data_IF_113111880147
#
_entry.id   IF_113111880147
#
_cell.length_a   1.000
_cell.length_b   1.000
_cell.length_c   1.000
_cell.angle_alpha   90.00
_cell.angle_beta   90.00
_cell.angle_gamma   90.00
#
_symmetry.space_group_name_H-M   'P 1'
#
loop_
_entity.id
_entity.type
_entity.pdbx_description
1 polymer ?
#
# COMPACT_ATOMS: atom_id res chain seq x y z
N UNK A 1 -4.46 8.44 -14.53
CA UNK A 1 -5.29 7.22 -13.91
C UNK A 1 -4.96 5.87 -14.53
N UNK A 2 -4.50 5.16 -14.20
CA UNK A 2 -3.88 4.01 -14.68
C UNK A 2 -4.88 2.83 -14.11
N UNK A 3 -5.70 2.06 -14.87
CA UNK A 3 -6.08 0.69 -14.75
C UNK A 3 -5.64 -0.03 -15.52
N UNK A 4 -5.74 -1.34 -14.52
CA UNK A 4 -5.36 -2.52 -14.70
C UNK A 4 -6.63 -4.17 -14.77
N UNK A 5 -6.37 -4.80 -15.35
CA UNK A 5 -7.20 -5.96 -15.85
C UNK A 5 -6.37 -7.31 -14.58
N UNK A 6 -6.87 -7.71 -14.07
CA UNK A 6 -6.55 -8.92 -13.40
C UNK A 6 -6.68 -10.10 -13.97
N UNK A 7 -5.91 -10.53 -14.23
CA UNK A 7 -6.63 -12.21 -14.93
C UNK A 7 -6.90 -13.24 -14.20
N UNK A 8 -7.88 -14.03 -13.71
CA UNK A 8 -8.32 -14.84 -13.32
C UNK A 8 -7.52 -16.21 -13.48
N UNK A 9 -6.67 -16.62 -12.50
CA UNK A 9 -6.08 -17.95 -12.35
C UNK A 9 -6.64 -18.91 -11.54
N UNK A 10 -6.90 -19.99 -12.09
CA UNK A 10 -7.84 -20.93 -11.38
C UNK A 10 -8.29 -21.46 -9.93
N UNK A 11 -9.51 -21.55 -9.54
CA UNK A 11 -9.79 -22.52 -8.80
C UNK A 11 -8.72 -22.53 -7.51
N UNK A 12 -8.86 -21.61 -6.51
CA UNK A 12 -8.48 -22.35 -4.59
C UNK A 12 -9.41 -21.77 -3.84
N UNK A 13 -10.09 -21.66 -3.78
CA UNK A 13 -11.41 -21.15 -2.40
C UNK A 13 -10.71 -21.41 -0.81
N UNK A 14 -10.15 -19.90 -0.58
CA UNK A 14 -9.80 -19.94 0.99
C UNK A 14 -10.88 -19.54 1.33
N UNK A 15 -10.95 -20.16 3.02
CA UNK A 15 -11.95 -19.70 4.13
C UNK A 15 -11.63 -18.28 4.21
N UNK A 16 -12.75 -17.89 4.17
CA UNK A 16 -12.66 -16.70 4.79
C UNK A 16 -13.17 -15.46 3.49
N UNK A 17 -14.17 -15.94 2.64
CA UNK A 17 -14.21 -14.97 1.00
C UNK A 17 -14.89 -13.93 1.36
N UNK A 18 -13.96 -12.82 0.78
CA UNK A 18 -14.91 -11.41 0.80
C UNK A 18 -15.17 -11.70 -0.52
N UNK A 19 -16.36 -11.64 -0.81
CA UNK A 19 -17.42 -11.19 -2.25
C UNK A 19 -16.56 -9.92 -3.37
N UNK A 20 -15.59 -10.18 -4.15
CA UNK A 20 -15.03 -9.52 -4.76
C UNK A 20 -16.00 -9.34 -6.32
N UNK A 21 -16.39 -8.04 -6.63
CA UNK A 21 -16.76 -8.05 -7.93
C UNK A 21 -16.42 -8.58 -9.31
N UNK A 22 -17.20 -8.88 -10.17
CA UNK A 22 -16.21 -9.99 -11.22
C UNK A 22 -15.86 -9.26 -12.27
N UNK A 23 -16.27 -7.94 -12.21
CA UNK A 23 -15.51 -6.66 -12.81
C UNK A 23 -14.14 -6.27 -12.28
N UNK A 24 -13.37 -6.78 -11.30
CA UNK A 24 -12.65 -5.71 -10.35
C UNK A 24 -11.48 -5.13 -10.95
N UNK A 25 -11.44 -4.05 -10.82
CA UNK A 25 -10.25 -3.25 -11.81
C UNK A 25 -9.21 -2.81 -10.45
N UNK A 26 -8.01 -2.92 -10.72
CA UNK A 26 -7.17 -2.08 -9.75
C UNK A 26 -6.97 -0.78 -10.42
N UNK A 27 -7.13 0.27 -9.79
CA UNK A 27 -7.08 1.93 -10.17
C UNK A 27 -5.73 2.31 -9.48
N UNK A 28 -4.87 2.60 -10.21
CA UNK A 28 -3.45 2.78 -9.72
C UNK A 28 -3.48 4.62 -9.82
N UNK A 29 -3.26 5.46 -8.36
CA UNK A 29 -3.04 6.87 -8.80
C UNK A 29 -1.12 6.57 -8.07
N UNK A 30 -0.60 7.31 -8.88
CA UNK A 30 0.76 7.90 -8.69
C UNK A 30 0.95 8.78 -8.50
N UNK A 31 1.72 9.40 -7.21
CA UNK A 31 1.60 10.60 -6.40
C UNK A 31 3.40 11.15 -6.26
N UNK A 32 3.57 11.91 -6.64
CA UNK A 32 5.15 12.36 -6.38
C UNK A 32 5.27 12.66 -4.86
N UNK A 33 4.06 13.08 -4.48
CA UNK A 33 4.12 13.83 -2.46
C UNK A 33 2.63 13.54 -1.97
N UNK A 34 1.97 13.35 -0.85
CA UNK A 34 0.73 13.82 -0.20
C UNK A 34 0.97 14.03 1.01
N UNK A 35 0.35 14.56 2.16
CA UNK A 35 0.48 14.35 3.21
C UNK A 35 0.21 12.93 3.69
N UNK A 36 -0.85 11.81 3.01
CA UNK A 36 -0.50 10.64 3.41
C UNK A 36 -1.61 9.71 2.50
N UNK A 37 -0.79 8.61 2.04
CA UNK A 37 -2.19 7.85 1.17
C UNK A 37 -2.73 7.81 1.85
N UNK A 38 -2.80 7.32 2.84
CA UNK A 38 -3.84 6.61 3.79
C UNK A 38 -4.96 7.84 3.99
N UNK A 39 -4.71 9.21 4.59
CA UNK A 39 -5.67 9.90 4.57
C UNK A 39 -6.50 10.21 3.43
N UNK A 40 -5.39 10.60 2.49
CA UNK A 40 -6.19 10.32 0.93
C UNK A 40 -7.00 9.38 0.47
N UNK A 41 -6.88 8.45 0.91
CA UNK A 41 -7.48 7.08 -0.04
C UNK A 41 -8.98 6.70 0.89
N UNK A 42 -8.53 7.05 2.71
CA UNK A 42 -10.15 7.10 3.56
C UNK A 42 -10.88 8.50 2.80
N UNK A 43 -10.16 9.22 2.26
CA UNK A 43 -11.14 10.42 2.25
C UNK A 43 -11.71 10.12 0.56
N UNK A 44 -11.30 9.54 -0.72
CA UNK A 44 -11.91 9.19 -1.58
C UNK A 44 -12.62 7.86 -1.40
N UNK A 45 -12.57 6.92 -0.71
CA UNK A 45 -13.47 5.98 0.14
C UNK A 45 -14.98 6.65 0.19
N UNK A 46 -14.89 7.38 0.88
CA UNK A 46 -16.13 8.36 1.66
C UNK A 46 -16.68 8.67 0.58
N UNK A 47 -16.22 9.42 -0.60
CA UNK A 47 -16.42 9.36 -2.15
C UNK A 47 -17.02 8.76 -3.05
N UNK A 48 -16.69 7.39 -2.67
CA UNK A 48 -17.35 6.26 -3.12
C UNK A 48 -16.41 5.57 -4.10
N UNK A 49 -14.92 5.57 -4.35
CA UNK A 49 -14.08 5.40 -4.95
C UNK A 49 -14.20 3.66 -4.70
N UNK A 50 -14.14 3.06 -5.68
CA UNK A 50 -13.99 1.46 -5.71
C UNK A 50 -13.09 0.62 -5.13
N UNK A 51 -13.57 -0.17 -4.25
CA UNK A 51 -12.60 -1.37 -4.11
C UNK A 51 -11.45 -1.46 -5.15
N UNK A 52 -10.33 -1.44 -4.68
CA UNK A 52 -9.10 -2.17 -5.59
C UNK A 52 -8.56 -0.31 -6.34
N UNK A 53 -9.03 0.53 -5.53
CA UNK A 53 -8.35 1.91 -5.55
C UNK A 53 -7.16 1.47 -5.00
N UNK A 54 -6.39 2.34 -5.40
CA UNK A 54 -4.68 2.23 -4.77
C UNK A 54 -3.89 3.59 -5.63
N UNK A 55 -3.35 4.16 -3.95
CA UNK A 55 -2.62 5.30 -4.20
C UNK A 55 -1.43 4.97 -3.68
N UNK A 56 -0.47 4.96 -4.24
CA UNK A 56 1.09 5.22 -4.69
C UNK A 56 1.59 6.70 -4.25
N UNK A 57 2.59 7.00 -3.41
CA UNK A 57 3.40 8.48 -3.31
C UNK A 57 5.03 8.35 -3.11
N UNK A 58 5.45 8.66 -3.58
CA UNK A 58 7.20 8.47 -3.92
C UNK A 58 7.58 9.57 -2.51
N UNK A 59 7.06 10.13 -1.93
CA UNK A 59 6.95 11.00 -0.27
C UNK A 59 5.74 11.37 0.41
N UNK A 60 6.19 11.37 1.36
CA UNK A 60 4.77 11.65 2.66
C UNK A 60 5.34 12.85 3.42
N UNK A 61 4.23 13.67 3.82
CA UNK A 61 4.93 14.95 4.58
C UNK A 61 4.12 14.75 5.68
N UNK A 62 2.90 14.01 6.32
CA UNK A 62 2.62 13.79 7.08
C UNK A 62 2.13 12.18 7.40
N UNK A 63 3.13 10.88 6.99
CA UNK A 63 3.24 10.02 6.91
C UNK A 63 2.79 9.39 8.84
N UNK A 64 1.70 8.50 8.32
CA UNK A 64 0.72 7.93 9.57
C UNK A 64 1.27 6.55 10.03
N UNK A 65 1.22 6.02 11.13
CA UNK A 65 1.48 5.05 11.50
C UNK A 65 0.43 4.78 12.83
N UNK A 66 0.44 3.68 13.41
CA UNK A 66 -0.65 3.00 14.09
C UNK A 66 -0.76 4.18 15.76
N UNK A 67 -1.51 4.34 16.64
CA UNK A 67 -1.85 4.53 17.40
C UNK A 67 -1.20 5.95 17.73
N UNK A 68 -1.63 6.67 16.36
CA UNK A 68 -1.41 8.19 16.11
C UNK A 68 0.38 8.76 16.42
N UNK A 69 1.07 7.36 16.01
CA UNK A 69 2.45 8.09 15.66
C UNK A 69 2.70 8.22 13.97
N UNK A 70 3.13 9.14 14.09
CA UNK A 70 4.49 9.46 12.68
C UNK A 70 4.71 8.15 11.80
N UNK A 71 4.92 8.00 10.78
CA UNK A 71 6.17 7.36 9.83
C UNK A 71 7.12 8.30 9.04
N UNK A 72 8.21 7.96 9.17
CA UNK A 72 8.88 8.56 8.33
C UNK A 72 8.93 8.85 7.07
N UNK A 73 8.45 9.23 6.36
CA UNK A 73 8.30 8.90 4.55
C UNK A 73 9.23 9.34 3.74
N UNK A 74 11.01 9.66 3.82
CA UNK A 74 11.56 10.63 2.54
C UNK A 74 11.51 9.68 1.08
N UNK A 75 11.96 10.10 0.22
CA UNK A 75 11.80 9.88 -1.02
C UNK A 75 12.64 8.78 -0.84
N UNK A 76 12.33 7.87 -1.67
CA UNK A 76 12.97 6.36 -1.96
C UNK A 76 12.34 5.49 -1.03
N UNK A 77 11.26 5.60 -0.08
CA UNK A 77 10.51 4.98 0.34
C UNK A 77 9.66 4.15 -0.75
N UNK A 78 8.47 3.50 -0.61
CA UNK A 78 7.29 3.16 -0.95
C UNK A 78 6.31 3.11 -0.30
N UNK A 79 5.56 4.07 -0.26
CA UNK A 79 3.98 4.93 0.47
C UNK A 79 2.51 3.90 -0.31
N UNK A 80 2.35 3.42 -0.33
CA UNK A 80 1.13 2.60 -0.78
C UNK A 80 -0.40 2.24 0.17
N UNK A 81 -1.47 2.72 -0.55
CA UNK A 81 -2.66 2.65 0.29
C UNK A 81 -3.77 1.78 -0.57
N UNK A 82 -4.87 0.95 -0.19
CA UNK A 82 -4.88 0.05 -1.11
C UNK A 82 -6.43 -0.29 -0.56
N UNK A 83 -7.79 0.65 -0.91
CA UNK A 83 -8.87 0.16 -1.03
C UNK A 83 -9.20 -1.29 -1.00
N UNK A 84 -9.73 -2.00 -0.10
CA UNK A 84 -10.11 -3.42 0.22
C UNK A 84 -11.49 -3.78 0.94
N UNK A 85 -12.35 -4.91 0.27
CA UNK A 85 -13.65 -5.07 1.15
C UNK A 85 -12.93 -5.07 2.83
N UNK A 86 -14.12 -4.87 3.26
CA UNK A 86 -13.92 -4.85 5.12
C UNK A 86 -14.24 -6.69 5.46
N UNK A 87 -13.50 -7.52 6.07
CA UNK A 87 -13.77 -8.67 6.30
C UNK A 87 -15.47 -8.67 7.12
N UNK A 88 -16.01 -9.66 7.20
CA UNK A 88 -17.16 -9.46 8.14
C UNK A 88 -17.33 -9.55 9.47
N UNK A 89 -16.27 -10.09 10.48
CA UNK A 89 -15.85 -9.43 11.41
C UNK A 89 -14.56 -8.31 11.16
N UNK A 90 -15.02 -7.29 12.53
CA UNK A 90 -14.30 -5.77 12.69
C UNK A 90 -12.91 -6.33 13.21
N UNK A 91 -13.35 -7.48 13.96
CA UNK A 91 -11.71 -7.80 14.74
C UNK A 91 -10.83 -8.47 14.15
N UNK A 92 -11.24 -8.76 12.90
CA UNK A 92 -10.24 -9.28 11.96
C UNK A 92 -9.61 -8.54 11.42
N UNK A 93 -9.61 -7.17 10.76
CA UNK A 93 -8.90 -6.08 10.32
C UNK A 93 -7.56 -5.73 11.08
N UNK A 94 -8.17 -5.75 12.15
CA UNK A 94 -6.43 -5.59 13.03
C UNK A 94 -5.49 -6.47 13.07
N UNK A 95 -5.95 -8.05 12.92
CA UNK A 95 -5.30 -9.14 13.03
C UNK A 95 -5.19 -9.79 11.60
N UNK A 96 -6.29 -10.55 11.11
CA UNK A 96 -6.03 -11.99 9.69
C UNK A 96 -5.51 -10.59 9.00
N UNK A 97 -6.45 -9.17 8.90
CA UNK A 97 -6.00 -8.80 7.24
C UNK A 97 -4.61 -7.66 7.29
N UNK A 98 -4.09 -7.45 8.59
CA UNK A 98 -2.76 -6.96 8.97
C UNK A 98 -1.64 -7.88 8.35
N UNK A 99 -2.30 -9.27 8.89
CA UNK A 99 -1.50 -10.30 8.90
C UNK A 99 -1.53 -11.10 7.18
N UNK A 100 -2.24 -11.03 6.76
CA UNK A 100 -2.37 -11.04 5.25
C UNK A 100 -1.39 -10.09 4.82
N UNK A 101 -1.93 -8.50 4.99
CA UNK A 101 -0.61 -7.43 4.53
C UNK A 101 0.46 -8.03 4.60
N UNK A 102 1.04 -8.21 5.98
CA UNK A 102 2.31 -8.76 5.86
C UNK A 102 3.13 -9.57 5.14
N UNK A 103 2.48 -10.88 5.06
CA UNK A 103 2.41 -11.80 4.06
C UNK A 103 2.93 -11.07 2.78
N UNK A 104 1.80 -10.43 2.11
CA UNK A 104 1.71 -9.74 0.92
C UNK A 104 3.45 -8.87 0.74
N UNK A 105 3.59 -8.12 1.78
CA UNK A 105 5.20 -7.04 1.72
C UNK A 105 6.28 -8.38 1.34
N UNK A 106 6.06 -9.24 2.26
CA UNK A 106 6.91 -10.28 2.60
C UNK A 106 7.23 -10.91 0.97
N UNK A 107 6.11 -11.45 0.12
CA UNK A 107 6.58 -12.32 -0.78
C UNK A 107 7.01 -11.03 -1.73
N UNK A 108 6.41 -10.01 -2.05
CA UNK A 108 6.79 -8.86 -2.92
C UNK A 108 8.40 -8.32 -2.75
N UNK A 109 8.49 -8.38 -1.68
CA UNK A 109 10.17 -7.89 -1.06
C UNK A 109 11.15 -9.88 -1.28
N UNK A 110 10.60 -10.72 -1.19
CA UNK A 110 11.39 -11.85 -1.77
C UNK A 110 11.35 -11.90 -2.97
N UNK A 111 10.26 -11.73 -3.75
CA UNK A 111 9.85 -12.72 -5.50
C UNK A 111 10.83 -11.12 -6.34
N UNK A 112 11.26 -9.73 -5.67
CA UNK A 112 11.42 -8.47 -6.47
C UNK A 112 12.92 -8.39 -6.03
N UNK A 113 13.11 -8.25 -4.78
CA UNK A 113 14.32 -8.14 -4.23
C UNK A 113 15.74 -8.86 -3.87
N UNK A 114 14.78 -10.90 -3.77
CA UNK A 114 15.35 -11.58 -3.34
C UNK A 114 15.95 -12.05 -1.89
N UNK A 115 15.64 -10.81 -1.06
CA UNK A 115 15.28 -10.99 0.37
C UNK A 115 14.31 -11.47 1.28
N UNK A 116 15.07 -12.34 2.16
CA UNK A 116 14.13 -12.80 3.43
C UNK A 116 13.80 -12.11 4.34
N UNK A 117 13.00 -11.43 4.85
CA UNK A 117 12.34 -10.69 5.76
C UNK A 117 11.75 -11.38 6.76
N UNK A 118 11.33 -11.17 8.26
CA UNK A 118 10.90 -11.27 9.06
C UNK A 118 9.36 -10.51 9.03
N UNK A 119 8.58 -11.11 9.82
CA UNK A 119 7.55 -10.57 10.16
C UNK A 119 7.47 -10.27 12.19
N UNK A 120 7.46 -9.02 12.07
CA UNK A 120 7.40 -8.71 13.76
C UNK A 120 5.93 -8.47 14.01
N UNK A 121 5.61 -9.55 14.62
CA UNK A 121 3.85 -9.40 14.76
C UNK A 121 3.43 -7.72 15.56
N UNK A 122 2.46 -7.33 15.08
CA UNK A 122 1.24 -7.28 14.40
C UNK A 122 1.60 -6.96 12.40
N UNK A 123 2.07 -5.95 12.88
CA UNK A 123 2.47 -4.68 11.34
C UNK A 123 3.54 -4.62 10.98
N UNK A 124 4.57 -5.50 11.70
CA UNK A 124 6.07 -4.63 11.28
C UNK A 124 6.44 -5.72 10.45
N UNK A 125 7.30 -5.17 9.58
CA UNK A 125 8.56 -6.48 8.52
C UNK A 125 9.83 -5.68 8.84
N UNK A 126 10.63 -7.09 9.31
CA UNK A 126 12.08 -7.04 9.89
C UNK A 126 13.19 -7.06 9.13
N UNK A 127 14.12 -6.56 8.61
CA UNK A 127 15.18 -7.44 8.01
C UNK A 127 16.71 -6.98 9.10
N UNK A 128 17.51 -7.97 9.53
CA UNK A 128 18.25 -8.12 10.42
C UNK A 128 17.90 -7.10 11.74
N UNK A 129 16.67 -7.39 12.14
CA UNK A 129 16.45 -7.23 13.67
C UNK A 129 15.66 -5.49 13.01
N UNK A 130 15.77 -4.90 12.13
CA UNK A 130 15.37 -3.49 11.74
C UNK A 130 14.20 -3.56 11.18
N UNK A 131 13.78 -2.60 11.17
CA UNK A 131 12.39 -2.33 11.00
C UNK A 131 12.32 -1.99 9.28
N UNK A 132 11.82 -2.57 8.21
CA UNK A 132 11.80 -2.05 6.86
C UNK A 132 10.64 -2.12 6.67
N UNK A 133 9.50 -2.20 7.19
CA UNK A 133 8.30 -1.79 6.90
C UNK A 133 7.09 -1.31 7.72
N UNK A 134 6.43 -0.76 7.89
CA UNK A 134 4.82 -0.56 8.55
C UNK A 134 3.78 -0.96 7.73
N UNK A 135 2.63 -1.24 8.57
CA UNK A 135 1.17 -1.54 7.95
C UNK A 135 0.35 -0.69 8.94
N UNK A 136 -0.19 -0.68 8.39
CA UNK A 136 -1.81 0.21 8.91
C UNK A 136 -3.35 0.10 8.32
N UNK A 137 -4.00 -0.83 8.91
CA UNK A 137 -5.19 -0.61 8.20
C UNK A 137 -6.42 0.07 9.50
N UNK A 138 -7.32 0.58 8.15
CA UNK A 138 -8.66 1.62 9.23
C UNK A 138 -9.68 1.48 7.79
N UNK A 139 -10.42 1.49 8.83
CA UNK A 139 -11.91 0.77 8.51
C UNK A 139 -12.61 2.55 8.34
N UNK A 140 -13.83 2.62 7.51
CA UNK A 140 -14.26 3.74 6.91
C UNK A 140 -15.98 3.11 6.53
N UNK A 141 -16.40 3.78 6.79
CA UNK A 141 -18.03 3.34 7.04
C UNK A 141 -18.28 4.66 5.80
N UNK A 142 -19.08 3.41 4.62
CA UNK A 142 -19.56 4.10 3.46
C UNK A 142 -21.16 4.10 3.12
N UNK A 143 -21.95 4.36 1.74
CA UNK A 143 -23.07 4.23 1.55
C UNK A 143 -22.52 2.64 0.82
N UNK A 144 -23.62 1.96 1.34
CA UNK A 144 -23.32 0.48 0.45
C UNK A 144 -22.18 -0.57 1.32
N UNK A 145 -21.91 0.02 2.48
CA UNK A 145 -21.23 -1.32 3.50
C UNK A 145 -19.71 -0.22 4.00
N UNK A 146 -19.14 -1.25 4.76
CA UNK A 146 -18.11 -0.63 5.44
C UNK A 146 -17.06 -1.16 4.49
N UNK A 147 -15.41 -0.64 4.13
CA UNK A 147 -14.21 -0.78 3.20
C UNK A 147 -13.19 -0.66 4.31
N UNK A 148 -12.12 -1.02 4.40
CA UNK A 148 -11.09 -1.12 4.70
C UNK A 148 -10.04 -0.15 3.69
N UNK A 149 -9.27 0.57 4.42
CA UNK A 149 -7.57 1.24 3.69
C UNK A 149 -6.45 0.42 4.34
N UNK A 150 -5.97 -0.38 3.42
CA UNK A 150 -4.82 -0.45 4.07
C UNK A 150 -3.83 0.05 3.78
N UNK A 151 -2.66 0.75 4.40
CA UNK A 151 -1.36 1.23 4.74
C UNK A 151 -0.56 0.44 4.43
N UNK A 152 0.34 0.73 3.36
CA UNK A 152 1.52 0.03 3.81
C UNK A 152 3.30 1.13 3.31
N UNK A 153 3.82 1.60 4.59
CA UNK A 153 5.19 2.02 4.46
C UNK A 153 6.31 0.79 4.29
N UNK A 154 7.02 1.22 3.03
CA UNK A 154 8.50 0.09 2.76
C UNK A 154 9.87 1.43 2.81
N UNK A 155 10.32 1.15 3.75
CA UNK A 155 11.83 1.67 3.64
C UNK A 155 12.54 1.32 2.33
N UNK A 156 12.10 1.01 1.20
CA UNK A 156 13.02 0.09 0.42
C UNK A 156 14.48 0.89 -0.71
N UNK A 157 14.36 1.96 -1.06
CA UNK A 157 15.55 2.65 -0.97
C UNK A 157 16.11 3.92 -0.70
N UNK A 158 15.57 3.62 0.64
CA UNK A 158 15.63 5.19 1.36
C UNK A 158 16.96 5.20 2.06
N UNK A 159 17.96 6.46 2.48
CA UNK A 159 18.38 6.70 2.76
C UNK A 159 18.48 6.74 4.50
N UNK A 160 19.07 6.07 5.34
CA UNK A 160 18.97 6.28 6.87
C UNK A 160 19.43 7.58 7.24
N UNK A 161 19.97 8.54 7.04
CA UNK A 161 20.62 9.62 6.82
C UNK A 161 19.30 10.66 6.81
N UNK A 162 18.27 10.46 6.00
CA UNK A 162 17.02 10.75 6.32
C UNK A 162 16.14 10.67 7.28
N UNK A 163 16.27 9.59 7.93
CA UNK A 163 15.44 9.18 9.56
C UNK A 163 16.11 9.81 10.56
N UNK A 164 15.30 10.81 11.65
CA UNK A 164 15.65 10.72 12.41
C UNK A 164 16.08 10.06 13.55
N UNK A 165 17.24 11.13 14.71
CA UNK A 165 18.01 10.26 15.55
C UNK A 165 17.34 8.85 16.46
N UNK A 166 16.54 9.48 16.29
CA UNK A 166 15.55 8.91 17.64
C UNK A 166 14.96 7.42 16.79
N UNK A 167 15.38 7.15 15.70
CA UNK A 167 15.02 5.87 15.05
C UNK A 167 16.34 5.09 14.75
N UNK A 168 17.23 5.57 14.81
CA UNK A 168 18.67 4.67 14.61
C UNK A 168 18.70 3.66 15.54
N UNK A 169 18.83 2.56 15.18
CA UNK A 169 18.76 0.82 14.93
C UNK A 169 17.63 0.33 15.76
N UNK A 170 16.55 1.06 14.79
CA UNK A 170 14.98 0.64 15.08
C UNK A 170 14.32 0.62 13.48
N UNK A 171 14.92 1.45 13.07
CA UNK A 171 14.54 1.62 11.06
C UNK A 171 16.01 0.99 10.30
N UNK A 172 15.54 0.27 9.57
CA UNK A 172 16.21 -0.52 8.75
C UNK A 172 15.60 0.02 7.21
N UNK A 173 16.46 -0.21 6.03
CA UNK A 173 16.02 0.43 4.57
C UNK A 173 16.05 -0.83 3.70
N UNK A 174 15.67 -1.83 2.61
CA UNK A 174 15.75 -2.77 1.76
C UNK A 174 17.64 -2.43 0.69
N UNK A 175 17.26 -1.45 0.67
CA UNK A 175 18.90 -0.50 0.08
C UNK A 175 18.73 0.62 1.02
N UNK A 176 19.64 0.58 1.76
CA UNK A 176 20.59 1.67 1.96
C UNK A 176 21.27 2.53 1.27
N UNK A 177 20.48 3.74 0.99
CA UNK A 177 21.02 4.65 0.12
C UNK A 177 22.34 5.47 0.28
N UNK A 178 23.06 5.75 1.77
CA UNK A 178 24.02 5.77 1.90
C UNK A 178 25.21 4.81 2.08
N UNK A 179 24.77 3.42 1.33
CA UNK A 179 25.89 2.53 1.56
C UNK A 179 25.39 1.76 0.19
N UNK A 180 24.48 1.56 -0.45
CA UNK A 180 24.16 0.73 -1.76
C UNK A 180 24.13 1.73 -2.85
N UNK A 181 24.61 1.07 -4.00
CA UNK A 181 25.00 1.56 -5.95
C UNK A 181 23.18 1.45 -5.54
N UNK A 182 22.79 2.77 -6.48
CA UNK A 182 21.61 2.62 -7.15
C UNK A 182 21.08 1.54 -8.43
N UNK A 183 21.89 1.49 -8.77
CA UNK A 183 22.12 0.15 -10.29
C UNK A 183 21.68 -0.93 -9.62
N UNK A 184 22.05 -1.68 -8.17
CA UNK A 184 22.14 -2.95 -7.46
C UNK A 184 19.88 -2.80 -6.92
N UNK A 185 19.69 -1.76 -7.13
CA UNK A 185 18.14 -1.56 -6.34
C UNK A 185 17.62 -2.17 -7.99
N UNK A 186 16.39 -2.60 -7.47
CA UNK A 186 15.18 -3.29 -8.56
C UNK A 186 14.35 -2.31 -8.49
N UNK A 187 13.64 -1.79 -10.23
CA UNK A 187 12.41 -1.02 -10.37
C UNK A 187 11.60 -0.95 -9.16
N UNK A 188 11.37 0.12 -8.11
CA UNK A 188 10.62 0.48 -7.56
C UNK A 188 9.28 0.22 -7.51
N UNK A 189 9.23 0.42 -9.15
CA UNK A 189 7.17 0.05 -9.88
C UNK A 189 7.75 -1.64 -9.73
N UNK A 190 8.42 -2.00 -10.00
CA UNK A 190 7.67 -3.80 -10.23
C UNK A 190 7.78 -4.22 -8.86
N UNK A 191 8.06 -3.98 -7.69
CA UNK A 191 7.60 -3.89 -6.58
C UNK A 191 6.72 -3.37 -6.02
N UNK A 192 6.10 -2.40 -6.26
CA UNK A 192 4.56 -1.68 -6.12
C UNK A 192 3.84 -2.53 -6.63
N UNK A 193 4.24 -2.88 -8.02
CA UNK A 193 2.79 -3.86 -8.85
C UNK A 193 3.00 -5.34 -8.01
N UNK A 194 4.15 -6.12 -8.04
CA UNK A 194 4.47 -7.20 -6.86
C UNK A 194 3.65 -7.33 -5.58
N UNK A 195 3.41 -6.00 -4.90
CA UNK A 195 3.12 -6.02 -3.65
C UNK A 195 1.45 -5.58 -3.75
N UNK A 196 0.73 -5.10 -4.64
CA UNK A 196 -0.42 -5.14 -4.92
C UNK A 196 -1.18 -6.33 -5.21
N UNK A 197 -0.64 -6.87 -6.51
CA UNK A 197 -0.78 -8.10 -6.48
C UNK A 197 -1.06 -9.36 -5.58
N UNK A 198 0.11 -9.42 -4.31
CA UNK A 198 0.25 -10.23 -3.46
C UNK A 198 -0.93 -9.74 -2.40
N UNK A 199 -0.87 -8.49 -2.59
CA UNK A 199 -2.28 -7.74 -1.80
C UNK A 199 -3.33 -8.16 -2.01
N UNK A 200 -4.02 -8.17 -3.22
CA UNK A 200 -5.24 -8.25 -3.90
C UNK A 200 -5.63 -10.05 -3.51
N UNK A 201 -4.67 -10.80 -4.12
CA UNK A 201 -4.53 -12.38 -3.67
C UNK A 201 -4.70 -12.48 -2.74
N UNK A 202 -4.09 -12.51 -2.07
CA UNK A 202 -4.11 -12.69 -0.31
C UNK A 202 -5.53 -12.10 0.53
N UNK A 203 -6.07 -10.92 0.07
CA UNK A 203 -7.01 -10.45 0.69
C UNK A 203 -8.54 -11.23 0.04
N UNK A 204 -8.45 -11.07 -1.50
CA UNK A 204 -9.86 -11.39 -1.73
C UNK A 204 -9.89 -13.03 -2.15
N UNK A 205 -8.65 -13.79 -1.79
CA UNK A 205 -8.36 -15.15 -1.88
C UNK A 205 -8.48 -15.61 -3.53
N UNK A 206 -7.46 -14.69 -4.01
CA UNK A 206 -7.55 -14.59 -5.68
C UNK A 206 -6.00 -14.82 -6.09
N UNK A 207 -5.37 -15.95 -6.90
CA UNK A 207 -4.00 -15.53 -7.10
C UNK A 207 -4.44 -15.07 -8.64
N UNK A 208 -3.70 -13.79 -8.49
CA UNK A 208 -3.80 -12.76 -9.97
C UNK A 208 -2.28 -12.53 -10.55
N UNK A 209 -2.18 -12.53 -11.60
CA UNK A 209 -0.99 -12.23 -12.70
C UNK A 209 -1.30 -10.53 -13.22
N UNK A 210 -0.69 -9.73 -12.76
CA UNK A 210 -1.04 -8.76 -13.11
C UNK A 210 -0.60 -8.30 -14.80
N UNK A 211 -1.37 -8.20 -15.49
CA UNK A 211 -1.22 -7.97 -16.91
C UNK A 211 -1.25 -6.73 -17.80
N UNK A 212 -0.96 -6.03 -18.23
CA UNK A 212 -0.63 -4.76 -19.17
C UNK A 212 -0.67 -3.56 -18.13
N UNK A 213 0.10 -2.86 -18.55
CA UNK A 213 0.24 -1.57 -18.45
C UNK A 213 0.26 0.01 -19.64
N UNK A 214 -0.98 0.78 -19.09
CA UNK A 214 -0.96 2.15 -20.10
C UNK A 214 -0.17 2.85 -19.30
N UNK A 215 0.50 3.88 -19.12
CA UNK A 215 0.83 4.88 -18.40
C UNK A 215 -0.01 5.84 -19.01
N UNK A 216 -1.17 6.66 -17.90
CA UNK A 216 -1.27 8.25 -18.35
C UNK A 216 -0.88 9.12 -17.46
N UNK A 217 -0.05 9.86 -17.76
CA UNK A 217 0.82 11.50 -17.36
C UNK A 217 0.03 11.71 -15.75
N UNK A 218 1.88 11.87 -15.35
CA UNK A 218 1.20 12.91 -14.52
C UNK A 218 0.56 14.13 -14.26
N UNK A 219 -0.49 13.28 -13.11
CA UNK A 219 -1.52 14.71 -12.83
C UNK A 219 -1.32 15.33 -11.66
N UNK A 220 -0.74 16.61 -11.55
CA UNK A 220 -0.84 18.09 -10.82
C UNK A 220 -2.28 18.63 -10.53
N UNK A 221 -3.30 17.67 -11.01
CA UNK A 221 -4.01 17.79 -10.99
C UNK A 221 -5.65 17.82 -9.88
N UNK A 222 -5.51 16.93 -8.94
CA UNK A 222 -6.18 16.59 -8.25
C UNK A 222 -6.58 17.51 -7.13
N UNK A 223 -6.40 18.36 -6.75
CA UNK A 223 -6.34 19.74 -5.77
C UNK A 223 -6.86 20.88 -5.69
N UNK A 224 -7.70 20.56 -6.99
CA UNK A 224 -8.47 21.70 -6.87
C UNK A 224 -10.40 21.33 -7.19
N UNK A 225 -10.91 20.60 -6.70
CA UNK A 225 -12.78 20.23 -6.85
C UNK A 225 -13.06 21.44 -5.72
N UNK A 226 -12.74 22.83 -5.76
CA UNK A 226 -13.48 23.79 -4.95
C UNK A 226 -15.09 23.95 -5.53
N UNK A 227 -16.11 24.17 -4.47
CA UNK A 227 -17.26 24.15 -4.97
C UNK A 227 -17.65 26.07 -5.79
N UNK A 228 -18.68 25.41 -6.80
CA UNK A 228 -19.15 26.94 -7.56
C UNK A 228 -20.29 26.76 -7.15
N UNK A 229 -20.60 27.93 -6.30
CA UNK A 229 -21.85 28.30 -5.82
C UNK A 229 -22.47 29.17 -6.97
N UNK A 230 -23.21 28.41 -7.45
CA UNK A 230 -24.59 28.61 -9.07
C UNK A 230 -25.76 29.51 -8.25
N UNK A 231 -25.49 31.19 -8.12
CA UNK A 231 -27.00 31.85 -7.66
C UNK A 231 -26.67 32.73 -9.02
N UNK A 232 -27.82 32.15 -9.78
CA UNK A 232 -28.74 32.84 -10.17
C UNK A 232 -29.78 32.35 -10.95
#
# INVERSE_FOLDING_TARGET
MERFWLQEVSDGVCPGVYEVPKDFAIELHELDCTDSTNALLLEMARGGAPIGTVVWAHRQEEGRGRLGRSFSSPVGGVYISMLVPSPSDPKDIGFALTAKAGVAVKRAIRDVCGVECGIKWVNDIVLDGLKVCGILAQMVAREGGNVVVVGIGVNYATPLSCCGEDLRGIVGSLYDMDESDAKDVPPMRSFVMSLVANLYGLVCGRECDVVGFTTCGTNSDVASGGATNGKS
#
